data_IF_286054967336
#
_entry.id   IF_286054967336
#
_cell.length_a   1.000
_cell.length_b   1.000
_cell.length_c   1.000
_cell.angle_alpha   90.00
_cell.angle_beta   90.00
_cell.angle_gamma   90.00
#
_symmetry.space_group_name_H-M   'P 1'
#
loop_
_entity.id
_entity.type
_entity.pdbx_description
1 polymer ?
#
# COMPACT_ATOMS: atom_id res chain seq x y z
N UNK A 1 14.46 16.16 12.08
CA UNK A 1 14.72 14.84 12.27
C UNK A 1 13.36 14.62 11.02
N UNK A 2 13.70 14.96 9.65
CA UNK A 2 12.54 15.03 8.99
C UNK A 2 12.09 14.02 8.36
N UNK A 3 11.00 13.74 8.23
CA UNK A 3 9.98 13.15 7.29
C UNK A 3 10.89 12.36 6.74
N UNK A 4 10.74 10.57 6.17
CA UNK A 4 11.43 10.19 5.07
C UNK A 4 10.61 10.69 4.10
N UNK A 5 11.16 11.39 3.08
CA UNK A 5 10.47 12.14 1.57
C UNK A 5 10.36 10.62 0.77
N UNK A 6 9.37 9.58 1.17
CA UNK A 6 9.68 8.69 0.47
C UNK A 6 9.37 9.09 -1.52
N UNK A 7 10.04 9.21 -2.27
CA UNK A 7 10.06 9.46 -3.86
C UNK A 7 8.89 8.41 -3.99
N UNK A 8 8.13 7.48 -3.35
CA UNK A 8 7.01 6.57 -4.00
C UNK A 8 6.13 6.39 -4.88
N UNK A 9 6.17 7.25 -5.88
CA UNK A 9 5.09 7.28 -6.84
C UNK A 9 4.82 5.95 -7.78
N UNK A 10 5.97 5.35 -7.80
CA UNK A 10 5.99 3.35 -8.53
C UNK A 10 5.97 2.50 -7.83
N UNK A 11 5.17 1.25 -8.04
CA UNK A 11 5.82 0.16 -7.29
C UNK A 11 6.85 -0.40 -7.55
N UNK A 12 7.76 0.00 -8.35
CA UNK A 12 9.40 -0.21 -8.90
C UNK A 12 10.57 0.02 -7.71
N UNK A 13 9.98 1.29 -6.93
CA UNK A 13 10.77 1.48 -6.17
C UNK A 13 10.54 0.82 -4.67
N UNK A 14 10.24 -0.50 -4.41
CA UNK A 14 9.50 -1.29 -3.34
C UNK A 14 10.23 -2.56 -3.88
N UNK A 15 10.82 -3.50 -2.76
CA UNK A 15 10.87 -4.83 -2.70
C UNK A 15 9.61 -5.47 -1.78
N UNK A 16 8.88 -5.79 -2.55
CA UNK A 16 7.96 -7.05 -1.71
C UNK A 16 7.92 -8.09 -1.32
N UNK A 17 7.90 -7.94 -0.08
CA UNK A 17 8.16 -9.22 0.78
C UNK A 17 6.89 -10.61 1.22
N UNK A 18 6.92 -11.02 2.11
CA UNK A 18 5.68 -11.99 2.58
C UNK A 18 4.64 -11.24 2.82
N UNK A 19 3.44 -12.03 2.44
CA UNK A 19 1.64 -11.32 3.10
C UNK A 19 2.08 -11.54 4.53
N UNK A 20 1.11 -9.72 4.88
CA UNK A 20 1.05 -9.62 6.27
C UNK A 20 -0.09 -9.81 6.59
N UNK A 21 -1.66 -9.57 5.96
CA UNK A 21 -2.56 -9.84 6.18
C UNK A 21 -3.70 -10.01 5.03
N UNK A 22 -4.91 -10.13 5.28
CA UNK A 22 -5.86 -10.00 4.21
C UNK A 22 -7.16 -9.22 4.68
N UNK A 23 -7.05 -8.08 4.03
CA UNK A 23 -8.45 -8.07 4.18
C UNK A 23 -9.45 -7.93 2.93
N UNK A 24 -10.70 -6.72 3.61
CA UNK A 24 -11.89 -7.11 2.64
C UNK A 24 -11.56 -6.83 1.49
N UNK A 25 -10.35 -6.16 0.90
CA UNK A 25 -10.54 -5.48 -0.54
C UNK A 25 -8.99 -5.60 -1.30
N UNK A 26 -8.24 -5.98 0.03
CA UNK A 26 -7.18 -6.59 -0.88
C UNK A 26 -6.18 -7.41 -0.01
N UNK A 27 -4.60 -7.30 0.29
CA UNK A 27 -4.11 -7.70 1.47
C UNK A 27 -2.90 -6.56 1.38
N UNK A 28 -1.88 -6.47 2.56
CA UNK A 28 -1.39 -6.06 3.38
C UNK A 28 0.19 -7.12 3.21
N UNK A 29 1.06 -6.33 2.42
CA UNK A 29 2.51 -6.99 1.79
C UNK A 29 3.88 -6.04 2.69
N UNK A 30 4.56 -7.19 3.76
CA UNK A 30 5.83 -6.59 3.86
C UNK A 30 6.38 -5.70 2.62
N UNK A 31 7.08 -4.95 2.71
CA UNK A 31 7.99 -3.74 1.68
C UNK A 31 8.91 -3.29 2.34
N UNK A 32 10.03 -3.56 1.61
CA UNK A 32 11.16 -2.43 1.92
C UNK A 32 11.78 -1.61 0.42
N UNK A 33 11.77 -0.18 0.99
CA UNK A 33 11.90 0.70 0.17
C UNK A 33 13.54 0.85 -0.01
N UNK A 34 13.98 0.71 -1.89
CA UNK A 34 15.16 0.36 -1.92
C UNK A 34 15.96 1.40 -2.01
N UNK A 35 15.85 2.79 -1.60
CA UNK A 35 17.12 3.47 -1.47
C UNK A 35 17.16 3.78 0.17
N UNK A 36 16.32 4.09 1.05
CA UNK A 36 16.69 3.83 2.16
C UNK A 36 16.54 2.98 3.12
N UNK A 37 16.18 2.11 3.02
CA UNK A 37 15.93 0.81 2.97
C UNK A 37 14.78 0.33 3.92
N UNK A 38 14.08 1.24 4.28
CA UNK A 38 13.11 1.94 5.21
C UNK A 38 11.64 0.06 5.13
N UNK A 39 11.73 -0.11 6.49
CA UNK A 39 10.65 -1.20 6.06
C UNK A 39 9.46 -0.30 6.59
N UNK A 40 8.38 -1.38 5.68
CA UNK A 40 7.24 -0.74 5.56
C UNK A 40 6.22 -1.91 5.57
N UNK A 41 4.66 -1.68 5.17
CA UNK A 41 3.85 -2.25 5.20
C UNK A 41 2.79 -1.64 3.88
N UNK A 42 2.98 -2.39 2.75
CA UNK A 42 1.86 -1.90 1.39
C UNK A 42 0.79 -2.73 1.27
N UNK A 43 -0.06 -1.69 1.73
CA UNK A 43 -2.07 -2.47 1.93
C UNK A 43 -2.02 -2.19 -0.13
N UNK A 44 -2.30 -3.05 -0.64
CA UNK A 44 -2.86 -3.06 -1.95
C UNK A 44 -4.57 -3.19 -1.70
N UNK A 45 -5.15 -2.18 -2.57
CA UNK A 45 -6.72 -2.12 -2.81
C UNK A 45 -6.65 -2.68 -4.13
N UNK A 46 -7.77 -3.54 -4.76
CA UNK A 46 -8.12 -3.66 -6.17
C UNK A 46 -9.42 -3.19 -6.17
N UNK A 47 -9.37 -2.23 -7.38
CA UNK A 47 -10.18 -1.10 -7.87
C UNK A 47 -11.91 -1.78 -8.13
N UNK A 48 -11.40 -3.23 -8.57
CA UNK A 48 -12.82 -3.83 -8.87
C UNK A 48 -13.43 -4.36 -8.10
N UNK A 49 -13.11 -4.28 -7.19
CA UNK A 49 -13.55 -4.95 -5.48
C UNK A 49 -13.94 -3.81 -4.73
N UNK A 50 -13.52 -2.52 -4.74
CA UNK A 50 -14.18 -1.30 -4.00
C UNK A 50 -15.35 -1.01 -5.10
N UNK A 51 -15.32 -1.01 -6.23
CA UNK A 51 -16.09 -0.34 -7.48
C UNK A 51 -17.22 -1.70 -7.00
N UNK A 52 -17.28 -2.81 -7.34
CA UNK A 52 -18.27 -4.13 -6.55
C UNK A 52 -19.09 -3.24 -5.74
N UNK A 53 -18.57 -3.05 -4.79
CA UNK A 53 -19.57 -2.53 -3.21
C UNK A 53 -19.28 -1.02 -3.31
N UNK A 54 -19.33 -0.58 -4.14
CA UNK A 54 -19.50 0.79 -3.83
C UNK A 54 -18.68 1.98 -2.90
N UNK A 55 -17.64 1.60 -2.52
CA UNK A 55 -16.99 2.01 -1.02
C UNK A 55 -15.71 2.92 -1.33
N UNK A 56 -15.86 3.16 -2.93
CA UNK A 56 -14.73 4.41 -3.39
C UNK A 56 -14.79 5.33 -2.61
N UNK A 57 -15.80 6.42 -2.09
CA UNK A 57 -16.11 6.91 -1.53
C UNK A 57 -15.48 7.33 -0.20
N UNK A 58 -16.18 5.98 0.76
CA UNK A 58 -15.04 6.25 2.35
C UNK A 58 -13.81 5.94 2.29
N UNK A 59 -13.47 5.16 0.87
CA UNK A 59 -11.93 5.12 1.01
C UNK A 59 -11.11 6.24 0.80
N UNK A 60 -11.42 7.23 -0.10
CA UNK A 60 -11.41 8.73 -0.07
C UNK A 60 -11.04 9.49 0.64
N UNK A 61 -12.05 9.28 2.02
CA UNK A 61 -12.11 9.84 3.35
C UNK A 61 -11.08 9.21 4.26
N UNK A 62 -10.55 7.76 4.21
CA UNK A 62 -9.46 7.56 5.20
C UNK A 62 -8.09 7.26 4.86
N UNK A 63 -8.06 7.94 3.49
CA UNK A 63 -6.50 8.19 2.69
C UNK A 63 -5.99 9.77 2.67
#
# INVERSE_FOLDING_TARGET
MSAVDLPAKNLENFDLGRPLGKGKFGNVYLARERQSKFILALKVFFKKQLEKAGVEHQLRREV
#
